data_IF_720769262128
#
_entry.id   IF_720769262128
#
_cell.length_a   1.000
_cell.length_b   1.000
_cell.length_c   1.000
_cell.angle_alpha   90.00
_cell.angle_beta   90.00
_cell.angle_gamma   90.00
#
_symmetry.space_group_name_H-M   'P 1'
#
loop_
_entity.id
_entity.type
_entity.pdbx_description
1 polymer ?
#
# COMPACT_ATOMS: atom_id res chain seq x y z
N UNK A 1 -9.50 21.44 -19.26
CA UNK A 1 -9.59 20.64 -17.93
C UNK A 1 -8.86 20.52 -17.07
N UNK A 2 -9.25 20.20 -15.53
CA UNK A 2 -8.27 19.98 -14.90
C UNK A 2 -7.22 18.76 -15.08
N UNK A 3 -5.84 18.79 -14.66
CA UNK A 3 -5.41 17.72 -14.69
C UNK A 3 -5.34 16.62 -13.98
N UNK A 4 -5.69 15.44 -14.90
CA UNK A 4 -6.18 14.10 -13.74
C UNK A 4 -5.26 12.96 -14.46
N UNK A 5 -4.01 13.10 -14.45
CA UNK A 5 -3.01 12.34 -14.07
C UNK A 5 -2.64 11.25 -13.58
N UNK A 6 -2.34 9.87 -13.53
CA UNK A 6 -2.22 9.48 -12.46
C UNK A 6 -1.20 8.42 -12.83
N UNK A 7 -0.22 8.72 -11.53
CA UNK A 7 1.11 8.21 -11.22
C UNK A 7 0.94 7.06 -10.62
N UNK A 8 0.99 5.93 -10.96
CA UNK A 8 0.97 4.21 -10.86
C UNK A 8 2.32 3.67 -10.41
N UNK A 9 2.26 3.92 -8.65
CA UNK A 9 4.11 3.77 -8.60
C UNK A 9 3.62 1.47 -7.97
N UNK A 10 4.60 1.13 -8.65
CA UNK A 10 4.86 -0.69 -8.68
C UNK A 10 6.01 -0.42 -8.27
N UNK A 11 6.41 -1.54 -6.88
CA UNK A 11 7.11 -1.99 -6.71
C UNK A 11 7.27 -3.59 -6.79
N UNK A 12 8.40 -4.09 -7.44
CA UNK A 12 8.32 -5.65 -7.91
C UNK A 12 9.62 -6.27 -7.20
N UNK A 13 9.53 -7.33 -6.92
CA UNK A 13 10.65 -8.22 -6.49
C UNK A 13 9.97 -9.59 -7.20
N UNK A 14 10.93 -10.18 -8.14
CA UNK A 14 10.89 -11.25 -9.11
C UNK A 14 9.86 -11.69 -8.85
N UNK A 15 8.58 -10.60 -9.24
CA UNK A 15 6.94 -11.38 -9.41
C UNK A 15 7.08 -11.45 -11.23
N UNK A 16 6.42 -12.68 -11.56
CA UNK A 16 5.94 -12.99 -12.15
C UNK A 16 4.77 -12.35 -13.02
N UNK A 17 3.82 -12.24 -12.03
CA UNK A 17 2.38 -11.30 -12.59
C UNK A 17 3.10 -9.39 -12.57
N UNK A 18 4.14 -8.68 -12.64
CA UNK A 18 4.56 -7.47 -13.04
C UNK A 18 3.77 -6.75 -14.73
N UNK A 19 4.05 -7.88 -15.37
CA UNK A 19 3.62 -7.40 -16.81
C UNK A 19 2.15 -7.72 -16.50
N UNK A 20 1.89 -8.35 -16.31
CA UNK A 20 0.08 -8.49 -16.47
C UNK A 20 -0.52 -7.11 -15.57
N UNK A 21 0.53 -7.08 -14.61
CA UNK A 21 -0.84 -5.62 -13.32
C UNK A 21 -0.49 -4.33 -14.42
N UNK A 22 0.76 -4.16 -14.81
CA UNK A 22 0.86 -3.53 -15.84
C UNK A 22 -0.25 -2.75 -17.50
N UNK A 23 -0.27 -4.28 -18.10
CA UNK A 23 -1.37 -4.53 -18.85
C UNK A 23 -3.02 -4.31 -18.41
N UNK A 24 -2.93 -4.85 -17.29
CA UNK A 24 -4.10 -4.73 -17.21
C UNK A 24 -4.42 -3.22 -16.46
N UNK A 25 -3.74 -2.31 -15.77
CA UNK A 25 -3.40 -1.40 -15.42
C UNK A 25 -3.98 -0.59 -16.74
N UNK A 26 -3.38 -0.59 -17.96
CA UNK A 26 -3.65 -0.06 -18.61
C UNK A 26 -4.91 -0.26 -19.56
N UNK A 27 -4.80 -1.43 -20.38
CA UNK A 27 -5.75 -2.08 -20.47
C UNK A 27 -7.62 -1.50 -20.07
N UNK A 28 -7.54 -2.14 -18.77
CA UNK A 28 -8.99 -1.51 -18.60
C UNK A 28 -9.16 -0.35 -17.72
N UNK A 29 -8.20 0.40 -18.11
CA UNK A 29 -8.41 2.36 -17.93
C UNK A 29 -9.23 2.88 -18.92
N UNK A 30 -9.85 3.75 -18.47
CA UNK A 30 -10.56 4.38 -19.72
C UNK A 30 -9.80 5.70 -20.05
N UNK A 31 -8.79 6.21 -19.68
CA UNK A 31 -8.01 7.01 -20.29
C UNK A 31 -6.57 6.83 -20.06
N UNK A 32 -6.58 5.67 -20.80
CA UNK A 32 -4.98 4.70 -20.63
C UNK A 32 -3.87 6.12 -20.82
N UNK A 33 -3.61 7.08 -21.44
CA UNK A 33 -2.79 8.18 -22.44
C UNK A 33 -2.73 9.07 -20.46
N UNK A 34 -3.67 9.27 -19.80
CA UNK A 34 -3.31 9.59 -18.64
C UNK A 34 -2.06 9.19 -17.30
N UNK A 35 -1.95 7.97 -17.54
CA UNK A 35 -1.20 7.37 -16.41
C UNK A 35 0.03 7.46 -17.02
N UNK A 36 1.23 7.35 -16.13
CA UNK A 36 2.40 7.09 -15.86
C UNK A 36 2.69 6.53 -14.36
N UNK A 37 3.71 5.45 -14.91
CA UNK A 37 4.44 4.20 -13.88
C UNK A 37 5.38 4.94 -13.45
N UNK A 38 5.06 4.33 -12.43
CA UNK A 38 6.94 4.23 -11.45
C UNK A 38 7.42 2.62 -11.70
N UNK A 39 8.11 2.01 -12.04
CA UNK A 39 8.25 0.82 -12.05
C UNK A 39 9.55 0.73 -10.86
N UNK A 40 9.58 0.00 -10.41
CA UNK A 40 11.20 -0.66 -9.54
C UNK A 40 10.98 -1.89 -9.69
N UNK A 41 11.66 -2.38 -10.45
CA UNK A 41 11.78 -3.86 -10.78
C UNK A 41 13.48 -4.52 -10.27
N UNK A 42 13.18 -5.44 -9.58
CA UNK A 42 13.94 -6.17 -8.69
C UNK A 42 14.18 -7.86 -8.68
N UNK A 43 14.27 -8.17 -10.33
CA UNK A 43 14.08 -9.63 -11.20
C UNK A 43 15.62 -9.72 -11.67
N UNK A 44 15.92 -11.28 -11.80
CA UNK A 44 17.10 -11.18 -12.43
C UNK A 44 16.97 -10.62 -13.63
N UNK A 45 18.27 -10.32 -14.64
CA UNK A 45 17.83 -10.01 -16.14
C UNK A 45 17.24 -10.99 -17.06
N UNK A 46 17.44 -11.80 -16.63
CA UNK A 46 17.10 -13.13 -17.76
C UNK A 46 15.11 -13.52 -17.30
N UNK A 47 15.19 -12.98 -16.14
CA UNK A 47 13.62 -13.00 -16.06
C UNK A 47 12.73 -12.20 -16.96
N UNK A 48 13.10 -11.54 -17.46
CA UNK A 48 12.54 -10.30 -18.76
C UNK A 48 11.24 -10.54 -18.67
N UNK A 49 11.05 -9.60 -18.48
CA UNK A 49 9.35 -8.90 -18.97
C UNK A 49 9.34 -7.74 -19.85
N UNK A 50 8.22 -7.38 -20.85
CA UNK A 50 7.88 -6.54 -21.27
C UNK A 50 7.11 -5.34 -21.05
N UNK A 51 7.48 -4.40 -21.12
CA UNK A 51 6.17 -3.09 -21.07
C UNK A 51 4.71 -3.77 -22.18
N UNK A 52 3.80 -3.61 -21.96
CA UNK A 52 3.16 -3.14 -22.40
C UNK A 52 2.77 -3.03 -23.73
N UNK A 53 2.42 -3.20 -24.79
CA UNK A 53 2.51 -2.89 -26.26
C UNK A 53 1.76 -1.74 -26.63
N UNK A 54 0.52 -1.44 -25.64
CA UNK A 54 0.14 -0.13 -25.83
C UNK A 54 0.94 1.01 -24.95
N UNK A 55 1.49 0.80 -23.72
CA UNK A 55 2.10 1.28 -23.47
C UNK A 55 3.65 2.72 -23.98
N UNK A 56 3.34 3.74 -24.14
CA UNK A 56 4.26 4.40 -25.02
C UNK A 56 5.38 4.96 -24.03
N UNK A 57 6.58 4.75 -24.26
CA UNK A 57 8.01 4.99 -23.53
C UNK A 57 7.84 5.91 -22.37
N UNK A 58 7.28 7.24 -22.77
CA UNK A 58 7.15 8.36 -22.17
C UNK A 58 6.12 8.45 -20.97
N UNK A 59 5.43 7.36 -20.42
CA UNK A 59 4.19 6.83 -19.83
C UNK A 59 5.54 6.15 -18.70
N UNK A 60 6.43 5.79 -18.87
CA UNK A 60 7.02 4.75 -17.88
C UNK A 60 8.10 5.34 -17.76
N UNK A 61 8.67 5.18 -16.26
CA UNK A 61 9.78 6.02 -15.60
C UNK A 61 9.96 4.53 -14.65
N UNK A 62 11.50 4.16 -15.17
CA UNK A 62 12.01 2.30 -14.44
C UNK A 62 12.99 2.39 -13.84
N UNK A 63 13.52 1.93 -12.89
CA UNK A 63 14.57 1.38 -11.83
C UNK A 63 14.32 0.05 -11.80
N UNK A 64 15.72 -0.29 -12.31
CA UNK A 64 16.20 -2.15 -12.13
C UNK A 64 17.00 -2.26 -11.19
N UNK A 65 17.23 -3.47 -10.26
CA UNK A 65 17.89 -3.80 -9.56
C UNK A 65 17.96 -5.09 -9.32
N UNK A 66 19.41 -5.66 -9.29
CA UNK A 66 19.49 -6.85 -8.88
C UNK A 66 18.47 -7.73 -8.06
N UNK A 67 18.14 -8.71 -7.69
CA UNK A 67 17.57 -9.15 -6.36
C UNK A 67 18.22 -9.39 -5.10
N UNK A 68 19.38 -9.51 -5.41
CA UNK A 68 20.63 -9.43 -4.26
C UNK A 68 21.04 -8.29 -3.73
N UNK A 69 20.64 -7.14 -4.46
CA UNK A 69 20.34 -5.26 -3.98
C UNK A 69 19.71 -5.10 -3.63
N UNK A 70 18.29 -5.69 -3.53
CA UNK A 70 17.04 -5.60 -2.61
C UNK A 70 17.32 -5.10 -1.25
N UNK A 71 16.30 -4.87 -0.83
CA UNK A 71 16.53 -4.23 0.88
C UNK A 71 14.90 -4.35 1.16
N UNK A 72 13.86 -5.60 1.03
CA UNK A 72 12.63 -5.31 1.19
C UNK A 72 11.52 -4.45 0.46
N UNK A 73 10.13 -4.37 0.63
CA UNK A 73 9.20 -3.74 -0.13
C UNK A 73 9.49 -1.91 -0.10
N UNK A 74 9.50 -2.17 1.46
CA UNK A 74 9.95 -0.21 2.22
C UNK A 74 11.08 0.43 0.95
N UNK A 75 11.66 0.20 0.78
CA UNK A 75 12.79 0.24 -0.03
C UNK A 75 12.61 0.52 -1.51
N UNK A 76 12.08 -0.57 -2.08
CA UNK A 76 11.77 -0.68 -3.32
C UNK A 76 9.96 0.43 -3.68
N UNK A 77 9.45 0.09 -2.73
CA UNK A 77 8.33 1.39 -2.52
C UNK A 77 8.76 3.00 -2.03
N UNK A 78 9.95 3.13 -1.45
CA UNK A 78 9.85 4.48 -1.40
C UNK A 78 11.09 4.86 -3.34
N UNK A 79 11.93 3.71 -3.44
CA UNK A 79 12.27 4.60 -4.79
C UNK A 79 11.06 4.63 -5.94
N UNK A 80 10.72 3.96 -5.90
CA UNK A 80 9.15 3.88 -7.18
C UNK A 80 8.60 5.18 -6.58
N UNK A 81 8.26 5.89 -5.39
CA UNK A 81 7.44 6.90 -4.79
C UNK A 81 8.43 7.86 -5.31
N UNK A 82 9.69 8.21 -5.19
CA UNK A 82 10.90 8.89 -5.73
C UNK A 82 10.47 9.37 -7.32
N UNK A 83 9.79 8.16 -8.00
CA UNK A 83 9.60 8.64 -9.84
C UNK A 83 8.51 9.29 -10.27
N UNK A 84 7.64 9.78 -8.70
CA UNK A 84 7.16 11.21 -9.37
C UNK A 84 7.66 12.09 -9.65
N UNK A 85 6.23 12.82 -10.64
CA UNK A 85 7.29 13.71 -11.05
C UNK A 85 6.21 15.15 -11.40
N UNK A 86 5.42 15.22 -10.04
CA UNK A 86 3.89 15.68 -10.00
C UNK A 86 2.91 15.52 -10.79
N UNK A 87 2.62 14.58 -11.11
CA UNK A 87 1.38 13.63 -11.31
C UNK A 87 0.47 14.33 -10.67
N UNK A 88 -1.00 14.91 -10.38
CA UNK A 88 -1.66 15.02 -9.32
C UNK A 88 -2.32 13.78 -8.58
N UNK A 89 -1.97 13.06 -9.17
CA UNK A 89 -2.87 12.07 -8.13
C UNK A 89 -1.80 10.80 -8.01
N UNK A 90 -1.65 9.84 -7.13
CA UNK A 90 -0.87 9.11 -7.13
C UNK A 90 -1.40 7.61 -6.53
N UNK A 91 -1.28 6.44 -7.35
CA UNK A 91 -1.71 5.45 -6.75
C UNK A 91 -0.77 4.40 -6.40
N UNK A 92 -0.37 3.76 -5.20
CA UNK A 92 0.18 2.84 -5.42
C UNK A 92 -0.45 1.38 -5.28
N UNK A 93 0.26 -0.02 -5.70
CA UNK A 93 -0.37 -1.07 -6.05
C UNK A 93 1.59 -2.13 -6.04
N UNK A 94 0.63 -3.45 -5.56
CA UNK A 94 1.50 -4.68 -5.52
C UNK A 94 1.57 -4.91 -6.99
N UNK A 95 2.74 -5.20 -7.17
CA UNK A 95 3.08 -6.02 -8.66
C UNK A 95 2.23 -7.12 -9.49
N UNK A 96 0.68 -7.33 -8.25
CA UNK A 96 0.48 -8.87 -8.78
C UNK A 96 -0.87 -8.40 -8.38
N UNK A 97 -1.65 -7.03 -8.95
CA UNK A 97 -2.87 -6.60 -9.25
C UNK A 97 -3.44 -6.27 -10.31
N UNK A 98 -4.77 -7.05 -10.40
CA UNK A 98 -5.86 -6.72 -11.82
C UNK A 98 -6.84 -5.62 -11.33
N UNK A 99 -6.85 -4.85 -12.29
CA UNK A 99 -7.66 -3.67 -12.85
C UNK A 99 -8.93 -4.31 -12.90
N UNK A 100 -10.00 -3.71 -12.51
CA UNK A 100 -11.18 -3.38 -13.47
C UNK A 100 -11.65 -2.51 -14.36
N UNK A 101 -12.36 -2.69 -15.46
CA UNK A 101 -12.95 -1.84 -16.42
C UNK A 101 -12.95 -0.46 -16.02
N UNK A 102 -12.78 0.97 -16.50
CA UNK A 102 -12.81 2.18 -15.80
C UNK A 102 -12.28 2.15 -14.60
N UNK A 103 -11.08 1.61 -14.18
CA UNK A 103 -10.67 1.84 -12.92
C UNK A 103 -10.10 3.53 -12.14
N UNK A 104 -9.58 3.58 -13.30
CA UNK A 104 -9.06 4.95 -13.35
C UNK A 104 -10.44 6.18 -12.80
N UNK A 105 -11.28 6.41 -13.93
CA UNK A 105 -12.60 7.37 -13.11
C UNK A 105 -13.02 7.02 -12.25
N UNK A 106 -12.68 5.59 -11.88
CA UNK A 106 -13.66 5.24 -10.63
C UNK A 106 -12.89 5.48 -9.57
N UNK A 107 -11.67 5.59 -9.41
CA UNK A 107 -10.51 6.20 -8.30
C UNK A 107 -10.66 7.47 -8.15
N UNK A 108 -10.51 8.19 -9.52
CA UNK A 108 -10.73 9.61 -9.47
C UNK A 108 -12.33 10.12 -8.52
N UNK A 109 -13.38 9.39 -8.98
CA UNK A 109 -14.62 9.76 -8.59
C UNK A 109 -14.21 9.55 -7.28
N UNK A 110 -13.90 9.05 -6.36
CA UNK A 110 -14.17 8.69 -4.99
C UNK A 110 -12.86 9.84 -4.15
N UNK A 111 -11.83 9.72 -5.27
CA UNK A 111 -10.64 10.72 -4.90
C UNK A 111 -11.29 12.25 -5.23
N UNK A 112 -12.18 12.98 -5.63
CA UNK A 112 -13.00 14.12 -5.99
C UNK A 112 -13.83 13.99 -4.40
N UNK A 113 -14.45 13.17 -4.47
CA UNK A 113 -15.18 13.22 -3.04
C UNK A 113 -14.95 13.49 -1.77
N UNK A 114 -13.90 12.61 -1.43
CA UNK A 114 -13.36 12.62 -0.34
C UNK A 114 -12.15 13.56 -0.32
N UNK A 115 -11.54 14.19 -1.16
CA UNK A 115 -10.85 15.95 -1.51
C UNK A 115 -11.65 16.75 -1.09
N UNK A 116 -13.08 16.86 -1.15
CA UNK A 116 -13.90 17.69 -1.43
C UNK A 116 -14.59 18.20 0.64
N UNK A 117 -14.46 16.58 1.16
CA UNK A 117 -13.99 16.99 2.70
C UNK A 117 -12.96 17.28 3.67
N UNK A 118 -11.87 16.73 2.61
CA UNK A 118 -10.63 16.90 3.63
C UNK A 118 -9.51 17.47 2.01
N UNK A 119 -8.71 18.08 1.76
CA UNK A 119 -7.91 18.20 0.38
C UNK A 119 -6.51 17.29 0.46
N UNK A 120 -6.47 16.72 1.88
CA UNK A 120 -5.71 15.64 2.69
C UNK A 120 -6.48 14.44 2.31
N UNK A 121 -6.69 13.63 0.95
CA UNK A 121 -7.15 12.62 1.40
C UNK A 121 -6.56 11.09 0.80
N UNK A 122 -6.67 10.06 1.40
CA UNK A 122 -5.65 8.61 1.26
C UNK A 122 -6.88 7.69 1.12
N UNK A 123 -7.06 7.25 -0.24
CA UNK A 123 -8.30 5.84 -0.41
C UNK A 123 -7.43 4.88 -0.27
N UNK A 124 -7.97 3.77 0.68
CA UNK A 124 -7.47 2.25 0.97
C UNK A 124 -7.76 1.11 1.42
N UNK A 125 -7.46 -0.38 0.97
CA UNK A 125 -8.56 -1.12 1.53
C UNK A 125 -7.31 -2.23 1.09
N UNK A 126 -7.80 -4.28 1.84
CA UNK A 126 -7.07 -4.82 1.43
C UNK A 126 -8.36 -5.21 0.40
N UNK A 127 -7.91 -4.92 -1.66
CA UNK A 127 -8.67 -5.24 -2.25
C UNK A 127 -9.25 -6.48 -2.56
N UNK A 128 -10.33 -6.85 -3.22
CA UNK A 128 -11.16 -8.48 -2.98
C UNK A 128 -9.83 -9.30 -3.90
N UNK A 129 -9.48 -10.05 -3.24
CA UNK A 129 -9.06 -11.35 -3.87
C UNK A 129 -9.34 -11.71 -5.61
N UNK A 130 -8.30 -12.27 -6.40
CA UNK A 130 -8.84 -12.74 -7.57
C UNK A 130 -7.69 -14.24 -7.67
N UNK A 131 -7.34 -14.63 -8.78
CA UNK A 131 -6.94 -15.35 -8.62
C UNK A 131 -6.48 -15.79 -10.70
N UNK A 132 -5.38 -16.81 -10.75
CA UNK A 132 -5.24 -16.99 -12.36
C UNK A 132 -5.96 -18.11 -12.11
N UNK A 133 -6.62 -18.44 -13.44
CA UNK A 133 -7.72 -19.81 -13.51
C UNK A 133 -7.43 -19.41 -15.88
N UNK A 134 -6.74 -20.96 -15.72
CA UNK A 134 -6.97 -20.96 -17.58
C UNK A 134 -6.22 -19.52 -17.90
N UNK A 135 -5.35 -19.14 -17.21
CA UNK A 135 -4.61 -17.69 -17.63
C UNK A 135 -5.05 -16.55 -17.80
N UNK A 136 -6.22 -16.80 -16.95
CA UNK A 136 -7.44 -15.47 -16.68
C UNK A 136 -7.33 -14.56 -15.34
N UNK A 137 -7.48 -13.59 -15.05
CA UNK A 137 -7.91 -13.73 -13.59
C UNK A 137 -9.24 -13.13 -13.11
N UNK A 138 -9.39 -14.49 -12.40
CA UNK A 138 -10.52 -14.48 -11.74
C UNK A 138 -11.01 -13.89 -10.83
N UNK A 139 -11.98 -13.24 -10.43
CA UNK A 139 -12.35 -12.73 -9.02
C UNK A 139 -12.86 -13.37 -8.13
N UNK A 140 -12.43 -13.29 -6.60
CA UNK A 140 -13.41 -14.10 -5.86
C UNK A 140 -13.67 -12.77 -4.94
N UNK A 141 -14.93 -12.43 -4.76
CA UNK A 141 -15.68 -11.14 -4.46
C UNK A 141 -15.94 -11.19 -3.34
N UNK A 142 -15.71 -10.34 -2.34
CA UNK A 142 -15.67 -10.62 -1.06
C UNK A 142 -17.30 -9.82 -0.38
N UNK A 143 -17.29 -8.31 -1.15
CA UNK A 143 -18.29 -7.14 -0.84
C UNK A 143 -17.89 -6.47 -2.33
N UNK A 144 -19.20 -5.86 -2.76
CA UNK A 144 -19.23 -4.19 -3.58
C UNK A 144 -19.21 -2.94 -2.90
N UNK A 145 -19.71 -3.27 -1.20
CA UNK A 145 -19.34 -2.05 -0.39
C UNK A 145 -18.01 -2.20 0.00
N UNK A 146 -17.91 -1.97 1.36
CA UNK A 146 -17.09 -1.28 1.50
C UNK A 146 -16.24 -2.69 2.30
N UNK A 147 -15.04 -2.78 2.13
CA UNK A 147 -13.83 -3.62 2.80
C UNK A 147 -13.10 -2.61 3.69
N UNK A 148 -13.64 -2.59 4.67
CA UNK A 148 -12.78 -1.70 5.46
C UNK A 148 -11.49 -2.36 6.65
N UNK A 149 -10.46 -1.78 7.30
CA UNK A 149 -8.97 -2.35 8.20
C UNK A 149 -10.17 -2.43 9.78
N UNK A 150 -9.61 -3.47 10.41
CA UNK A 150 -9.93 -3.43 11.74
C UNK A 150 -8.82 -4.06 12.11
N UNK A 151 -8.37 -3.85 13.79
CA UNK A 151 -7.00 -5.18 14.40
C UNK A 151 -7.70 -6.43 14.24
N UNK A 152 -7.11 -7.47 14.06
CA UNK A 152 -6.72 -8.75 14.15
C UNK A 152 -7.63 -8.90 15.33
N UNK A 153 -8.47 -10.52 15.88
CA UNK A 153 -8.90 -10.43 17.22
C UNK A 153 -7.63 -11.03 18.10
N UNK A 154 -6.38 -12.00 17.19
CA UNK A 154 -5.44 -12.35 17.56
C UNK A 154 -3.92 -11.41 17.96
N UNK A 155 -4.57 -10.12 17.42
CA UNK A 155 -3.61 -9.66 17.49
C UNK A 155 -3.52 -8.57 18.39
N UNK A 156 -2.23 -8.42 19.49
CA UNK A 156 -2.14 -6.86 20.87
C UNK A 156 -0.75 -7.09 20.55
N UNK A 157 -0.69 -5.65 21.58
CA UNK A 157 0.85 -5.60 22.18
C UNK A 157 1.57 -6.25 22.81
N UNK A 158 2.64 -6.76 21.59
CA UNK A 158 3.97 -7.16 22.85
C UNK A 158 4.63 -6.52 23.43
N UNK A 159 5.41 -7.10 24.33
CA UNK A 159 6.19 -6.22 25.15
C UNK A 159 7.30 -5.39 24.15
N UNK A 160 8.29 -5.90 23.07
CA UNK A 160 8.98 -5.22 22.32
C UNK A 160 8.35 -5.28 20.75
N UNK A 161 7.38 -5.43 20.71
CA UNK A 161 7.31 -5.84 19.32
C UNK A 161 5.32 -4.94 19.03
N UNK A 162 6.08 -3.51 18.16
CA UNK A 162 4.99 -2.05 18.07
C UNK A 162 4.15 -3.07 17.14
N UNK A 163 4.31 -3.86 15.89
CA UNK A 163 3.07 -4.45 14.62
C UNK A 163 2.40 -4.89 15.79
N UNK A 164 1.04 -4.36 14.86
CA UNK A 164 0.41 -4.66 14.61
C UNK A 164 -0.37 -5.55 13.28
N UNK A 165 -1.53 -6.54 13.63
CA UNK A 165 -2.19 -7.00 12.44
C UNK A 165 -3.59 -6.63 12.34
N UNK A 166 -3.65 -6.34 11.29
CA UNK A 166 -5.14 -5.81 10.54
C UNK A 166 -5.72 -6.93 9.36
N UNK A 167 -7.33 -7.12 9.48
CA UNK A 167 -7.75 -7.67 8.13
C UNK A 167 -9.03 -6.42 7.55
N UNK A 168 -9.37 -6.67 6.54
CA UNK A 168 -10.57 -6.30 5.90
C UNK A 168 -11.48 -6.84 6.31
N UNK A 169 -12.78 -6.35 6.92
CA UNK A 169 -13.86 -7.29 6.88
C UNK A 169 -15.05 -5.96 5.87
N UNK A 170 -16.21 -6.73 5.86
CA UNK A 170 -17.14 -5.91 4.49
C UNK A 170 -18.20 -5.22 5.52
N UNK A 171 -18.25 -3.97 4.89
CA UNK A 171 -18.91 -2.96 6.37
C UNK A 171 -20.10 -2.34 5.17
N UNK A 172 -21.60 -2.85 5.51
CA UNK A 172 -22.66 -2.39 4.48
C UNK A 172 -22.54 -1.01 4.65
N UNK A 173 -21.62 -0.30 3.65
CA UNK A 173 -21.96 1.02 3.42
C UNK A 173 -21.83 1.19 1.40
N UNK A 174 -22.40 2.02 1.02
CA UNK A 174 -22.46 2.83 -0.40
C UNK A 174 -21.79 3.96 -0.51
N UNK A 175 -21.52 4.51 0.84
CA UNK A 175 -20.43 5.58 1.00
C UNK A 175 -19.15 5.47 1.02
N UNK A 176 -17.90 6.60 1.42
CA UNK A 176 -16.83 6.46 2.05
C UNK A 176 -16.68 6.38 3.60
N UNK A 177 -16.19 5.79 4.19
CA UNK A 177 -16.50 5.12 5.67
C UNK A 177 -14.74 6.16 6.36
N UNK A 178 -14.78 6.68 7.63
CA UNK A 178 -13.33 6.98 8.34
C UNK A 178 -12.50 5.45 8.18
N UNK A 179 -11.57 5.68 7.70
CA UNK A 179 -10.29 4.63 7.94
C UNK A 179 -9.15 4.60 9.07
N UNK A 180 -8.60 4.38 9.93
CA UNK A 180 -7.84 4.84 10.95
C UNK A 180 -6.28 3.37 9.75
N UNK A 181 -6.53 2.73 9.38
CA UNK A 181 -5.45 1.95 8.63
C UNK A 181 -5.10 2.13 7.15
N UNK A 182 -4.12 1.22 6.54
CA UNK A 182 -4.12 1.46 5.03
C UNK A 182 -3.34 -0.09 4.95
N UNK A 183 -3.95 0.11 3.82
CA UNK A 183 -3.41 -1.55 2.68
C UNK A 183 -1.55 -0.84 1.77
N UNK A 184 -0.98 -1.20 2.13
CA UNK A 184 0.85 -0.58 1.24
C UNK A 184 0.13 -1.34 -0.20
N UNK A 185 -0.12 -2.36 -0.28
CA UNK A 185 -0.72 -3.32 -1.99
C UNK A 185 -1.95 -2.03 -2.23
N UNK A 186 -2.69 -1.28 -2.36
CA UNK A 186 -3.37 -0.19 -2.50
C UNK A 186 -4.01 0.78 -1.91
N UNK A 187 -3.18 2.07 -2.57
CA UNK A 187 -3.62 3.73 -1.92
C UNK A 187 -3.50 4.20 -3.11
N UNK A 188 -4.40 5.37 -2.80
CA UNK A 188 -4.57 6.01 -3.86
C UNK A 188 -4.75 7.36 -2.99
N UNK A 189 -4.33 8.81 -3.83
CA UNK A 189 -4.30 9.81 -2.68
C UNK A 189 -3.67 10.89 -4.04
N UNK A 190 -4.46 12.16 -3.87
CA UNK A 190 -3.79 13.18 -4.12
C UNK A 190 -2.27 13.41 -4.10
N UNK A 191 -1.46 13.43 -5.55
CA UNK A 191 0.15 13.43 -5.49
C UNK A 191 1.11 14.17 -4.54
N UNK A 192 0.80 15.66 -3.78
CA UNK A 192 1.14 15.89 -2.87
C UNK A 192 1.40 15.08 -1.90
N UNK A 193 1.38 13.39 -1.33
CA UNK A 193 0.99 12.83 -0.36
C UNK A 193 2.85 12.52 -0.34
N UNK A 194 3.25 12.19 -1.70
CA UNK A 194 4.72 12.05 -2.03
C UNK A 194 5.56 13.35 -0.98
N UNK A 195 5.21 14.07 -0.98
CA UNK A 195 6.06 15.11 -0.82
C UNK A 195 5.95 15.12 1.35
N UNK A 196 4.32 15.13 1.45
CA UNK A 196 4.26 15.51 2.86
C UNK A 196 4.66 13.76 3.87
N UNK A 197 4.29 12.65 3.21
CA UNK A 197 4.38 11.45 3.71
C UNK A 197 5.05 10.66 3.22
N UNK A 198 6.50 10.87 2.92
CA UNK A 198 7.84 9.57 1.83
C UNK A 198 7.63 8.73 2.41
N UNK A 199 7.77 7.59 1.34
CA UNK A 199 8.06 6.01 1.87
C UNK A 199 9.35 5.80 2.66
N UNK A 200 9.06 5.11 3.86
CA UNK A 200 10.16 5.16 4.83
C UNK A 200 11.05 4.08 4.35
N UNK A 201 11.96 4.05 3.70
CA UNK A 201 13.59 3.25 2.56
C UNK A 201 13.54 2.06 3.99
N UNK A 202 14.09 2.77 5.24
CA UNK A 202 14.24 2.08 6.80
C UNK A 202 13.47 1.12 7.16
N UNK A 203 12.11 1.18 6.67
CA UNK A 203 11.19 -0.15 7.48
C UNK A 203 11.63 -1.35 6.50
N UNK A 204 11.33 -2.32 6.96
CA UNK A 204 11.19 -3.64 5.98
C UNK A 204 10.00 -4.36 5.08
N UNK A 205 9.14 -5.04 6.08
CA UNK A 205 7.84 -5.48 5.89
C UNK A 205 6.58 -5.19 6.63
N UNK A 206 6.91 -6.03 7.64
CA UNK A 206 5.69 -5.86 9.05
C UNK A 206 5.64 -3.94 9.36
N UNK A 207 4.63 -3.87 9.80
CA UNK A 207 4.39 -2.36 10.39
C UNK A 207 4.63 -1.23 9.45
N UNK A 208 5.02 -1.28 8.40
CA UNK A 208 5.07 -0.04 7.07
C UNK A 208 3.61 0.79 6.96
N UNK A 209 2.98 -0.35 7.21
CA UNK A 209 0.99 0.49 7.00
C UNK A 209 0.84 1.04 8.12
N UNK A 210 1.33 0.57 9.73
CA UNK A 210 0.86 1.27 10.65
C UNK A 210 1.68 2.88 10.71
N UNK A 211 2.91 2.60 10.58
CA UNK A 211 3.81 4.03 10.41
C UNK A 211 3.14 5.03 9.18
N UNK A 212 2.62 4.37 8.07
CA UNK A 212 2.37 5.31 7.18
C UNK A 212 1.19 5.68 7.50
N UNK A 213 0.36 4.87 7.83
CA UNK A 213 -1.09 5.61 8.21
C UNK A 213 -0.92 6.47 9.71
N UNK A 214 -0.04 6.09 10.50
CA UNK A 214 -0.08 7.33 11.95
C UNK A 214 0.67 8.68 11.11
N UNK A 215 1.59 8.48 10.26
CA UNK A 215 2.59 9.36 9.65
C UNK A 215 1.66 10.53 8.56
N UNK A 216 0.78 10.17 8.13
CA UNK A 216 -0.31 10.90 7.40
C UNK A 216 -1.16 11.45 8.36
N UNK A 217 -1.74 11.00 9.05
CA UNK A 217 -3.23 10.97 9.65
C UNK A 217 -2.23 12.44 11.05
N UNK A 218 -1.21 12.15 11.31
CA UNK A 218 -0.73 12.75 12.25
C UNK A 218 0.00 13.96 11.43
N UNK A 219 -0.29 13.94 10.35
CA UNK A 219 -0.24 15.46 9.49
C UNK A 219 -1.38 15.81 8.94
N UNK A 220 -2.53 15.58 8.92
CA UNK A 220 -3.46 16.06 8.80
C UNK A 220 -4.30 15.66 7.87
N UNK A 221 -4.18 14.37 7.26
CA UNK A 221 -4.69 13.54 6.30
C UNK A 221 -5.82 12.80 6.88
N UNK A 222 -6.65 12.92 6.24
CA UNK A 222 -7.84 12.21 6.60
C UNK A 222 -7.76 10.17 5.62
N UNK A 223 -7.78 9.02 6.76
CA UNK A 223 -8.52 8.33 5.41
C UNK A 223 -9.37 7.44 5.46
N UNK A 224 -9.84 6.68 4.48
CA UNK A 224 -11.10 6.26 3.80
C UNK A 224 -10.76 4.89 3.27
N UNK A 225 -12.05 4.11 3.69
CA UNK A 225 -12.62 2.75 2.83
C UNK A 225 -13.61 3.35 2.12
N UNK A 226 -13.40 3.31 0.75
CA UNK A 226 -14.41 3.56 -0.44
C UNK A 226 -15.45 2.01 -0.44
N UNK A 227 -16.29 1.78 -1.32
CA UNK A 227 -16.99 1.18 -1.70
C UNK A 227 -16.27 0.84 -3.25
N UNK A 228 -16.36 -0.19 -3.90
CA UNK A 228 -16.42 -0.88 -4.99
C UNK A 228 -15.43 -0.26 -5.67
N UNK A 229 -13.99 -0.73 -4.58
CA UNK A 229 -12.37 -0.49 -5.00
C UNK A 229 -12.30 -1.02 -6.25
N UNK A 230 -11.86 -0.26 -7.25
CA UNK A 230 -11.69 -1.03 -8.42
C UNK A 230 -10.64 -1.69 -8.77
N UNK A 231 -9.85 -2.50 -7.55
CA UNK A 231 -8.89 -3.39 -7.60
C UNK A 231 -9.06 -4.57 -7.20
N UNK A 232 -8.18 -5.55 -7.94
CA UNK A 232 -8.22 -6.90 -7.26
C UNK A 232 -6.55 -7.23 -6.53
N UNK A 233 -6.37 -8.00 -5.91
CA UNK A 233 -5.38 -8.54 -5.38
C UNK A 233 -4.69 -9.77 -5.45
N UNK A 234 -3.93 -10.16 -5.79
CA UNK A 234 -3.82 -11.86 -5.76
C UNK A 234 -2.84 -12.32 -4.43
N UNK A 235 -4.11 -12.55 -3.21
CA UNK A 235 -3.28 -13.00 -2.15
C UNK A 235 -2.48 -14.67 -2.43
N UNK A 236 -1.70 -14.51 -1.16
CA UNK A 236 -1.09 -16.34 -1.14
C UNK A 236 -1.71 -17.10 -1.07
N UNK A 237 -2.12 -18.00 -2.23
CA UNK A 237 -2.65 -19.52 -1.67
C UNK A 237 -1.69 -20.37 -1.54
N UNK A 238 -2.58 -21.25 -0.57
CA UNK A 238 -2.21 -22.59 -0.08
C UNK A 238 -1.20 -23.48 -1.43
N UNK A 239 -1.82 -23.71 -2.84
CA UNK A 239 -1.51 -24.23 -3.60
C UNK A 239 -0.72 -23.78 -5.16
N UNK A 240 -0.35 -22.53 -4.74
CA UNK A 240 0.30 -21.26 -5.81
C UNK A 240 1.49 -21.88 -5.84
N UNK A 241 2.05 -21.97 -6.95
CA UNK A 241 3.18 -21.38 -7.29
C UNK A 241 4.38 -20.89 -6.48
N UNK A 242 5.21 -21.07 -5.97
CA UNK A 242 5.76 -20.51 -4.34
C UNK A 242 6.33 -18.97 -5.36
N UNK A 243 5.78 -17.87 -5.11
CA UNK A 243 6.65 -16.25 -5.64
C UNK A 243 7.94 -16.24 -4.51
N UNK A 244 9.12 -16.22 -5.26
CA UNK A 244 10.08 -15.95 -4.53
C UNK A 244 9.77 -14.55 -3.33
N UNK A 245 10.03 -14.96 -2.51
CA UNK A 245 10.03 -13.88 -1.14
C UNK A 245 11.42 -13.31 -1.32
N UNK A 246 11.22 -12.26 -0.52
CA UNK A 246 12.99 -11.20 -0.39
C UNK A 246 13.70 -12.47 0.44
N UNK A 247 13.09 -12.89 1.84
CA UNK A 247 13.38 -13.91 3.20
C UNK A 247 14.03 -15.12 2.35
N UNK A 248 13.76 -15.69 1.05
CA UNK A 248 14.29 -16.97 1.03
C UNK A 248 15.60 -16.68 0.96
N UNK A 249 15.87 -18.20 1.59
CA UNK A 249 17.35 -18.50 1.76
C UNK A 249 18.41 -18.36 0.95
N UNK A 250 17.90 -19.07 -0.45
CA UNK A 250 19.22 -18.98 -1.23
C UNK A 250 19.51 -17.64 -1.88
N UNK A 251 19.01 -16.87 -1.77
CA UNK A 251 19.29 -14.78 -2.41
C UNK A 251 19.64 -14.39 -0.95
N UNK A 252 18.95 -14.78 0.57
CA UNK A 252 19.66 -13.86 1.56
C UNK A 252 20.71 -14.07 1.96
N UNK A 253 20.94 -15.42 1.76
CA UNK A 253 22.25 -15.51 2.23
C UNK A 253 23.48 -14.79 1.72
N UNK A 254 23.04 -14.46 0.83
CA UNK A 254 24.46 -13.61 -0.35
C UNK A 254 24.13 -12.22 -0.06
N UNK A 255 23.65 -11.88 0.54
CA UNK A 255 22.99 -10.32 0.47
C UNK A 255 24.06 -9.92 2.10
N UNK A 256 24.87 -8.61 1.09
CA UNK A 256 25.82 -7.94 2.43
C UNK A 256 24.48 -7.84 3.57
N UNK A 257 23.09 -7.32 3.93
CA UNK A 257 22.59 -7.37 5.00
C UNK A 257 21.43 -8.45 4.55
N UNK A 258 21.54 -9.07 5.53
CA UNK A 258 20.23 -10.43 5.40
C UNK A 258 18.62 -9.88 5.55
N UNK A 259 17.80 -10.00 5.36
CA UNK A 259 16.56 -10.19 5.86
C UNK A 259 15.97 -9.93 7.52
N UNK A 260 16.79 -10.85 8.10
CA UNK A 260 16.50 -10.66 9.35
C UNK A 260 17.37 -9.79 10.55
N UNK A 261 18.02 -9.17 9.73
CA UNK A 261 18.88 -7.82 9.94
C UNK A 261 18.11 -6.64 10.02
N UNK A 262 17.72 -6.74 8.53
CA UNK A 262 16.55 -5.30 8.05
C UNK A 262 15.11 -5.88 9.04
N UNK A 263 14.88 -6.98 9.27
CA UNK A 263 13.51 -6.48 9.84
C UNK A 263 13.38 -6.39 11.74
N UNK A 264 14.72 -6.70 12.08
CA UNK A 264 15.05 -6.22 13.28
C UNK A 264 15.47 -4.86 13.23
N UNK A 265 16.21 -4.32 12.26
CA UNK A 265 16.21 -2.43 12.61
C UNK A 265 14.57 -2.08 12.22
N UNK A 266 13.84 -2.83 11.46
CA UNK A 266 12.42 -1.95 10.78
C UNK A 266 11.88 -2.46 12.64
N UNK A 267 11.70 -3.27 13.11
CA UNK A 267 11.00 -2.96 14.25
C UNK A 267 11.30 -1.97 14.73
N UNK A 268 12.98 -2.21 15.77
CA UNK A 268 13.42 -0.88 16.44
C UNK A 268 13.13 0.42 15.69
N UNK A 269 12.76 0.38 14.51
CA UNK A 269 12.32 1.84 14.00
C UNK A 269 10.81 2.12 14.37
N UNK A 270 10.07 1.59 14.48
CA UNK A 270 8.88 1.44 14.01
C UNK A 270 8.74 1.71 15.50
N UNK A 271 9.16 1.24 16.50
CA UNK A 271 9.25 1.38 18.31
C UNK A 271 9.69 2.40 18.12
N UNK A 272 10.84 3.13 17.99
CA UNK A 272 11.03 4.11 18.04
C UNK A 272 10.57 5.35 17.45
N UNK A 273 9.74 5.47 16.52
CA UNK A 273 8.46 5.92 16.13
C UNK A 273 7.20 6.28 16.94
N UNK A 274 7.17 5.14 17.62
CA UNK A 274 5.44 5.47 18.04
C UNK A 274 5.90 4.60 19.68
N UNK A 275 6.74 4.44 20.42
CA UNK A 275 6.92 4.53 21.93
C UNK A 275 7.75 5.53 22.78
N UNK A 276 9.40 5.87 21.67
CA UNK A 276 10.29 6.25 22.64
C UNK A 276 10.16 7.70 21.71
N UNK A 277 9.41 8.35 20.84
CA UNK A 277 9.35 9.42 20.54
C UNK A 277 10.56 10.27 19.88
N UNK A 278 10.78 9.45 19.10
CA UNK A 278 11.95 9.28 18.39
C UNK A 278 11.86 10.73 17.35
N UNK A 279 12.40 11.55 16.59
CA UNK A 279 12.61 12.20 15.75
C UNK A 279 13.46 11.72 14.71
N UNK A 280 12.53 11.14 13.99
CA UNK A 280 12.87 10.42 12.71
C UNK A 280 12.80 11.23 10.96
N UNK A 281 12.87 12.73 11.28
CA UNK A 281 12.15 13.78 10.26
C UNK A 281 11.27 13.71 9.57
N UNK A 282 11.52 13.85 8.39
CA UNK A 282 10.57 13.47 7.29
C UNK A 282 9.67 11.96 7.34
N UNK A 283 10.26 10.99 7.97
CA UNK A 283 10.07 10.15 8.39
C UNK A 283 9.21 9.72 9.61
N UNK A 284 9.63 10.83 11.04
CA UNK A 284 8.65 11.24 11.75
C UNK A 284 7.29 11.36 11.95
N UNK A 285 6.55 11.49 13.07
CA UNK A 285 4.87 11.43 13.06
C UNK A 285 5.34 13.44 12.66
N UNK A 286 3.63 13.74 12.41
CA UNK A 286 3.16 14.97 12.00
C UNK A 286 3.03 15.36 13.28
N UNK A 287 2.45 17.37 13.54
CA UNK A 287 2.50 17.82 14.19
C UNK A 287 1.03 18.44 14.26
N UNK A 288 0.13 18.08 13.37
CA UNK A 288 -0.94 18.61 13.45
C UNK A 288 -2.68 17.57 13.65
N UNK A 289 -2.29 16.70 14.72
CA UNK A 289 -3.20 15.70 15.53
C UNK A 289 -2.04 15.09 16.01
N UNK A 290 -2.20 14.46 17.44
CA UNK A 290 -1.56 14.00 18.09
C UNK A 290 -1.69 11.97 18.24
N UNK A 291 -1.31 11.77 18.85
CA UNK A 291 -1.24 10.10 19.17
C UNK A 291 -2.67 9.75 20.05
N UNK A 292 -2.71 10.54 20.89
CA UNK A 292 -4.08 10.57 22.37
C UNK A 292 -5.26 11.25 21.06
N UNK A 293 -5.20 11.74 19.81
CA UNK A 293 -6.29 11.56 19.51
C UNK A 293 -6.34 10.71 18.34
N UNK A 294 -5.22 10.10 17.94
CA UNK A 294 -5.35 8.93 17.07
C UNK A 294 -5.99 7.72 17.82
N UNK A 295 -5.87 7.53 19.08
CA UNK A 295 -6.36 6.67 20.22
C UNK A 295 -8.03 7.00 20.12
N UNK A 296 -8.04 8.56 20.55
CA UNK A 296 -9.50 8.75 20.22
C UNK A 296 -10.92 8.19 19.48
N UNK A 297 -10.14 8.57 18.46
CA UNK A 297 -10.42 7.95 16.98
C UNK A 297 -10.69 6.83 16.55
N UNK A 298 -9.46 6.07 16.73
CA UNK A 298 -9.44 4.30 15.86
C UNK A 298 -9.58 3.21 17.68
N UNK A 299 -9.47 4.01 18.42
CA UNK A 299 -9.17 2.90 19.77
C UNK A 299 -8.23 2.14 19.80
N UNK A 300 -6.88 2.63 18.87
CA UNK A 300 -5.55 1.76 19.46
C UNK A 300 -4.80 2.92 20.19
N UNK A 301 -4.25 2.80 21.41
CA UNK A 301 -3.34 3.73 21.91
C UNK A 301 -2.24 3.76 22.31
N UNK A 302 -1.44 3.74 21.23
CA UNK A 302 0.01 3.35 20.92
C UNK A 302 1.34 3.17 22.02
N UNK A 303 0.82 4.71 22.93
CA UNK A 303 1.61 4.90 24.17
C UNK A 303 1.02 4.03 25.23
N UNK A 304 0.01 4.07 25.63
CA UNK A 304 -0.54 2.85 26.95
C UNK A 304 -0.68 1.77 25.90
N UNK A 305 -0.09 1.16 24.56
CA UNK A 305 -0.09 -0.40 24.51
C UNK A 305 -1.56 -0.78 24.19
N UNK A 306 -2.70 -0.42 24.26
CA UNK A 306 -3.82 -0.62 24.59
C UNK A 306 -4.79 -0.86 22.96
N UNK A 307 -5.78 -1.81 23.30
CA UNK A 307 -6.55 -1.74 21.65
C UNK A 307 -8.16 -1.85 22.30
N UNK A 308 -8.76 -1.01 22.14
CA UNK A 308 -10.36 -0.67 22.50
C UNK A 308 -11.09 -1.89 21.67
N UNK A 309 -12.59 -2.44 22.24
CA UNK A 309 -12.84 -2.72 20.88
C UNK A 309 -13.62 -1.94 19.91
N UNK A 310 -13.61 -1.14 19.87
CA UNK A 310 -13.78 -0.08 18.49
C UNK A 310 -12.57 0.15 17.73
N UNK A 311 -11.60 -0.30 17.56
CA UNK A 311 -10.46 -1.31 16.82
C UNK A 311 -10.68 -2.13 16.34
N UNK A 312 -11.56 -2.81 16.88
CA UNK A 312 -12.14 -4.15 16.19
C UNK A 312 -13.40 -4.61 15.57
N UNK A 313 -13.89 -5.67 15.21
CA UNK A 313 -15.31 -5.77 14.25
C UNK A 313 -15.93 -5.09 15.01
N UNK A 314 -16.10 -5.28 16.48
CA UNK A 314 -17.24 -4.38 17.17
C UNK A 314 -17.28 -2.97 16.77
N UNK A 315 -16.73 -1.85 15.81
CA UNK A 315 -16.84 -1.18 15.18
C UNK A 315 -17.89 -0.88 14.04
N UNK A 316 -18.01 -2.31 13.73
CA UNK A 316 -18.96 -2.06 12.85
C UNK A 316 -20.00 -3.28 13.30
N UNK A 317 -20.19 -3.39 14.02
CA UNK A 317 -21.13 -3.88 14.74
C UNK A 317 -21.24 -5.69 14.36
N UNK A 318 -19.63 -6.20 14.83
CA UNK A 318 -20.22 -7.78 14.68
C UNK A 318 -19.43 -8.30 15.90
#
# INVERSE_FOLDING_TARGET
MSDERIFVSVASYCDPLLGFTLDSALSQARHPQRLRFGVVDQSPPEAGWALPAQAQAHQVRRVHLHPRDARGPCFARALAMGLHQGEPWYLQVDSHTCFEPGWDERLLHWGHHCRALNPRSILSCYPNPFNIVDGQPVPTVVTREVLAHVVRMDSDFVADHPVLMFEGVPVSSREPVPAFHVAAGCLFAPGGLVNEVPYDPFLYFHGEEQSLALRAWTRGWDLFHVPDMPLLHQYVQVDALPRPMHWQSELDEQRAVRSAELDGAAQQRLRALLWDGADLGAYGLGRQRSLQDYAAFSGIDYAARQIEQRARKARFGY
#
